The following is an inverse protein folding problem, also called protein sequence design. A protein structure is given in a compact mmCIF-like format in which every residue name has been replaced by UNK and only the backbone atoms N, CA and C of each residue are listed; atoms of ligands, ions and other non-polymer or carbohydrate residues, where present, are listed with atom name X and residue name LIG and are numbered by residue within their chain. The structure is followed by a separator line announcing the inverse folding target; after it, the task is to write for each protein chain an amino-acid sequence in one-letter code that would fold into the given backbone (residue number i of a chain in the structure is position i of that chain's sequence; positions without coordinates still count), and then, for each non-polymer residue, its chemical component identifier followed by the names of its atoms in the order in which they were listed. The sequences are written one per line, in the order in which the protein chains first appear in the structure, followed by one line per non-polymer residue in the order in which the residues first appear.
data_IF_325022024147
#
_entry.id   IF_325022024147
#
_cell.length_a   1.000
_cell.length_b   1.000
_cell.length_c   1.000
_cell.angle_alpha   90.00
_cell.angle_beta   90.00
_cell.angle_gamma   90.00
#
_symmetry.space_group_name_H-M   'P 1'
#
loop_
_entity.id
_entity.type
_entity.pdbx_description
1 polymer ?
#
# COMPACT_ATOMS: atom_id res chain seq x y z
N UNK A 1 5.27 18.64 -27.78
CA UNK A 1 4.64 17.77 -26.37
C UNK A 1 3.82 18.76 -26.10
N UNK A 2 3.75 19.77 -26.34
CA UNK A 2 2.63 20.61 -25.72
C UNK A 2 1.50 20.46 -26.06
N UNK A 3 1.62 20.46 -27.86
CA UNK A 3 0.22 19.48 -28.28
C UNK A 3 -0.39 17.74 -27.86
N UNK A 4 0.63 17.05 -27.21
CA UNK A 4 0.40 16.06 -26.88
C UNK A 4 -0.25 16.28 -25.58
N UNK A 5 0.15 17.69 -24.64
CA UNK A 5 -0.36 17.93 -23.62
C UNK A 5 -2.20 18.31 -23.34
N UNK A 6 -2.18 18.63 -24.76
CA UNK A 6 -3.57 19.73 -24.97
C UNK A 6 -4.76 18.27 -25.92
N UNK A 7 -3.69 17.55 -26.39
CA UNK A 7 -4.16 16.22 -26.96
C UNK A 7 -4.82 14.95 -25.99
N UNK A 8 -4.12 15.09 -24.97
CA UNK A 8 -4.17 14.28 -24.30
C UNK A 8 -6.00 14.57 -23.06
N UNK A 9 -6.49 15.53 -23.37
CA UNK A 9 -7.79 15.69 -23.07
C UNK A 9 -8.92 15.60 -24.04
N UNK A 10 -8.23 14.74 -25.56
CA UNK A 10 -9.06 14.46 -26.62
C UNK A 10 -8.33 13.05 -27.12
N UNK A 11 -8.14 11.71 -25.80
CA UNK A 11 -8.39 10.54 -25.55
C UNK A 11 -9.63 10.05 -26.23
N UNK A 12 -9.37 8.79 -27.04
CA UNK A 12 -10.88 7.94 -27.21
C UNK A 12 -11.28 7.38 -25.70
N UNK A 13 -12.34 7.56 -25.92
CA UNK A 13 -13.18 6.85 -24.26
C UNK A 13 -12.82 5.93 -24.18
N UNK A 14 -12.68 4.48 -25.08
CA UNK A 14 -11.97 3.55 -24.45
C UNK A 14 -10.58 3.71 -24.13
N UNK A 15 -9.99 4.05 -24.17
CA UNK A 15 -8.79 4.67 -23.92
C UNK A 15 -8.29 5.06 -22.58
N UNK A 16 -9.66 5.86 -22.42
CA UNK A 16 -9.84 7.26 -20.81
C UNK A 16 -10.31 5.78 -20.31
N UNK A 17 -10.80 5.05 -20.33
CA UNK A 17 -11.80 3.89 -19.74
C UNK A 17 -10.52 2.83 -19.08
N UNK A 18 -9.70 2.17 -20.14
CA UNK A 18 -8.80 1.55 -19.19
C UNK A 18 -7.40 2.16 -18.68
N UNK A 19 -7.21 3.51 -18.98
CA UNK A 19 -5.79 4.00 -17.89
C UNK A 19 -6.95 4.18 -16.56
N UNK A 20 -8.24 5.02 -16.76
CA UNK A 20 -8.85 5.11 -15.13
C UNK A 20 -8.87 3.23 -14.37
N UNK A 21 -9.24 2.77 -15.22
CA UNK A 21 -9.15 1.53 -14.67
C UNK A 21 -7.79 0.44 -14.17
N UNK A 22 -6.93 1.45 -14.97
CA UNK A 22 -5.37 0.68 -14.34
C UNK A 22 -5.30 1.68 -13.18
N UNK A 23 -5.39 2.69 -13.04
CA UNK A 23 -5.25 3.50 -12.05
C UNK A 23 -6.09 3.37 -10.90
N UNK A 24 -7.51 2.88 -10.92
CA UNK A 24 -8.02 2.52 -9.67
C UNK A 24 -7.71 0.94 -9.12
N UNK A 25 -7.28 0.18 -10.26
CA UNK A 25 -6.82 -1.11 -10.13
C UNK A 25 -5.09 -1.09 -8.59
N UNK A 26 -4.52 0.20 -9.10
CA UNK A 26 -3.31 0.31 -8.65
C UNK A 26 -3.49 1.31 -7.56
N UNK A 27 -3.89 1.63 -7.33
CA UNK A 27 -4.44 3.03 -6.75
C UNK A 27 -4.75 2.36 -5.03
N UNK A 28 -4.63 1.50 -4.89
CA UNK A 28 -4.70 0.42 -3.13
C UNK A 28 -3.69 0.76 -2.40
N UNK A 29 -3.76 0.68 -1.14
CA UNK A 29 -2.56 0.87 -0.09
C UNK A 29 -2.71 -0.16 0.63
N UNK A 30 -1.82 -1.15 1.20
CA UNK A 30 -2.18 -1.52 2.85
C UNK A 30 -1.49 -0.79 3.69
N UNK A 31 -2.37 -0.05 4.58
CA UNK A 31 -2.32 1.00 5.99
C UNK A 31 -1.82 -0.05 6.76
N UNK A 32 -0.84 0.02 8.05
CA UNK A 32 -0.76 -0.39 9.07
C UNK A 32 -0.63 0.32 10.39
N UNK A 33 -2.21 0.65 11.13
CA UNK A 33 -2.01 1.04 12.23
C UNK A 33 -1.34 0.40 13.65
N UNK A 34 -1.11 1.77 14.51
CA UNK A 34 -0.44 1.56 15.62
C UNK A 34 -1.19 1.09 16.32
N UNK A 35 -0.92 -0.09 17.58
CA UNK A 35 -1.24 -1.07 18.41
C UNK A 35 -0.67 -1.51 20.15
N UNK A 36 -1.37 -1.71 20.74
CA UNK A 36 -0.61 -1.41 22.10
C UNK A 36 -0.29 -2.88 22.19
N UNK A 37 -0.36 -3.88 21.69
CA UNK A 37 0.13 -5.26 21.94
C UNK A 37 1.03 -5.87 20.98
N UNK A 38 1.58 -5.23 19.71
CA UNK A 38 2.74 -5.70 19.10
C UNK A 38 4.10 -4.96 19.48
N UNK A 39 5.01 -5.80 19.51
CA UNK A 39 6.33 -5.35 19.88
C UNK A 39 6.78 -4.89 18.38
N UNK A 40 7.69 -3.82 18.47
CA UNK A 40 8.52 -3.33 17.36
C UNK A 40 9.30 -4.35 16.50
N UNK A 41 9.83 -5.17 17.27
CA UNK A 41 10.20 -6.06 16.25
C UNK A 41 9.93 -7.27 15.80
N UNK A 42 8.74 -7.26 16.40
CA UNK A 42 7.43 -8.41 15.75
C UNK A 42 6.80 -7.50 14.31
N UNK A 43 6.78 -6.06 14.15
CA UNK A 43 6.10 -5.82 13.37
C UNK A 43 7.07 -5.50 12.41
N UNK A 44 8.23 -5.40 12.53
CA UNK A 44 9.47 -5.18 11.18
C UNK A 44 9.70 -7.02 11.07
N UNK A 45 9.72 -7.79 11.53
CA UNK A 45 9.91 -9.31 11.02
C UNK A 45 8.51 -9.11 10.17
N UNK A 46 6.84 -9.16 10.62
CA UNK A 46 6.43 -9.12 9.33
C UNK A 46 6.03 -8.02 8.58
N UNK A 47 6.51 -7.36 8.64
CA UNK A 47 7.05 -6.19 7.29
C UNK A 47 7.84 -6.86 6.33
N UNK A 48 8.85 -7.23 6.79
CA UNK A 48 9.78 -8.40 6.10
C UNK A 48 9.37 -9.16 5.15
N UNK A 49 8.70 -10.10 5.90
CA UNK A 49 8.17 -11.15 5.25
C UNK A 49 7.15 -11.60 4.61
N UNK A 50 6.10 -10.63 4.55
CA UNK A 50 4.88 -10.22 4.16
C UNK A 50 4.96 -9.00 3.04
N UNK A 51 5.31 -8.39 3.17
CA UNK A 51 5.52 -6.80 2.37
C UNK A 51 6.98 -7.06 1.29
N UNK A 52 7.55 -7.59 1.67
CA UNK A 52 8.99 -7.85 1.13
C UNK A 52 9.63 -6.49 1.67
N UNK A 53 9.61 -5.89 2.80
CA UNK A 53 10.60 -5.35 2.82
C UNK A 53 12.24 -5.31 3.45
N UNK A 54 12.89 -4.24 3.06
CA UNK A 54 14.24 -4.49 3.73
C UNK A 54 14.32 -3.82 4.66
N UNK A 55 15.18 -4.33 5.57
CA UNK A 55 14.97 -4.46 7.07
C UNK A 55 14.86 -2.85 7.40
N UNK A 56 15.87 -2.02 6.90
CA UNK A 56 15.52 -0.65 7.02
C UNK A 56 14.00 0.08 6.97
N UNK A 57 13.82 -0.44 5.83
CA UNK A 57 12.29 0.18 5.21
C UNK A 57 11.32 -0.03 6.14
N UNK A 58 11.67 -1.59 6.57
CA UNK A 58 10.51 -2.05 7.61
C UNK A 58 10.71 -1.20 8.87
N UNK A 59 11.89 -0.87 9.61
CA UNK A 59 11.92 -0.15 10.49
C UNK A 59 11.56 1.05 10.81
N UNK A 60 11.66 1.78 9.61
CA UNK A 60 11.48 3.01 9.45
C UNK A 60 9.44 3.44 9.18
N UNK A 61 9.01 2.54 8.39
CA UNK A 61 7.63 1.94 8.88
C UNK A 61 6.83 1.92 10.28
N UNK A 62 8.08 0.64 11.16
CA UNK A 62 7.39 0.90 12.50
C UNK A 62 7.56 2.25 12.77
N UNK A 63 8.96 2.45 12.81
CA UNK A 63 8.84 3.88 14.00
C UNK A 63 7.58 4.67 12.90
N UNK A 64 7.29 5.18 12.11
CA UNK A 64 5.95 6.05 11.42
C UNK A 64 5.06 5.67 12.15
N UNK A 65 4.67 4.13 12.37
CA UNK A 65 3.51 4.14 12.83
C UNK A 65 3.39 4.16 14.13
N UNK A 66 4.56 3.89 14.64
CA UNK A 66 4.35 4.14 16.20
C UNK A 66 4.29 5.58 16.40
N UNK A 67 5.14 6.74 15.53
CA UNK A 67 4.98 7.74 16.12
C UNK A 67 3.35 8.74 15.07
N UNK A 68 3.05 8.48 14.30
CA UNK A 68 2.25 9.01 13.37
C UNK A 68 0.60 8.26 13.74
N UNK A 69 1.00 6.80 14.19
CA UNK A 69 -0.68 6.09 14.57
C UNK A 69 -0.84 5.02 12.99
N UNK A 70 0.12 5.65 11.87
CA UNK A 70 -0.36 4.69 10.48
C UNK A 70 0.84 4.91 9.85
N UNK A 71 0.99 4.24 9.16
CA UNK A 71 1.84 4.43 7.95
C UNK A 71 1.62 3.39 6.87
N UNK A 72 1.43 3.74 5.54
CA UNK A 72 1.51 2.92 4.22
C UNK A 72 2.31 1.95 4.04
N UNK A 73 1.88 0.71 3.94
CA UNK A 73 3.45 -0.24 4.38
C UNK A 73 3.25 -1.25 2.34
N UNK A 74 2.67 -0.95 1.95
CA UNK A 74 2.56 -1.71 0.34
C UNK A 74 1.20 -1.20 -0.62
N UNK A 75 1.67 -0.62 -1.95
CA UNK A 75 0.91 -0.25 -2.76
C UNK A 75 0.54 -1.31 -3.90
N UNK A 76 -0.92 -1.17 -4.27
CA UNK A 76 -0.68 -2.34 -5.69
C UNK A 76 -2.38 -2.10 -5.63
N UNK A 77 -2.84 -3.40 -6.66
CA UNK A 77 -3.88 -3.53 -6.72
C UNK A 77 -4.70 -4.16 -5.36
N UNK A 78 -6.09 -4.52 -5.23
CA UNK A 78 -6.80 -4.88 -4.33
C UNK A 78 -6.56 -6.34 -4.41
N UNK A 79 -6.21 -6.45 -5.67
CA UNK A 79 -6.32 -8.42 -5.30
C UNK A 79 -4.51 -8.83 -5.44
N UNK A 80 -3.51 -8.11 -5.85
CA UNK A 80 -2.52 -8.14 -4.99
C UNK A 80 -2.44 -8.03 -3.51
N UNK A 81 -2.95 -7.03 -2.75
CA UNK A 81 -3.14 -6.56 -1.27
C UNK A 81 -3.83 -7.54 -0.36
N UNK A 82 -4.46 -8.41 -1.16
CA UNK A 82 -5.47 -8.80 -0.34
C UNK A 82 -5.29 -10.04 0.43
N UNK A 83 -4.19 -10.85 0.00
CA UNK A 83 -3.62 -12.02 0.90
C UNK A 83 -2.75 -11.49 1.55
N UNK A 84 -1.89 -10.39 1.41
CA UNK A 84 -0.66 -9.83 2.04
C UNK A 84 -1.56 -8.94 3.45
N UNK A 85 -2.41 -8.41 3.32
CA UNK A 85 -3.05 -7.89 4.39
C UNK A 85 -3.88 -9.00 5.04
N UNK A 86 -4.27 -9.97 4.54
CA UNK A 86 -4.69 -10.92 5.56
C UNK A 86 -3.70 -12.05 6.54
N UNK A 87 -2.86 -12.02 5.62
CA UNK A 87 -1.21 -12.33 6.07
C UNK A 87 -0.84 -11.56 7.42
N UNK A 88 -1.02 -10.67 7.49
CA UNK A 88 -0.50 -9.38 8.45
C UNK A 88 -1.62 -9.50 9.08
N UNK A 89 -2.61 -9.49 9.35
CA UNK A 89 -3.92 -9.57 10.45
C UNK A 89 -3.76 -11.09 10.92
N UNK A 90 -3.33 -12.35 10.21
CA UNK A 90 -3.05 -13.45 10.70
C UNK A 90 -1.91 -13.13 12.11
N UNK A 91 -0.98 -12.22 12.06
CA UNK A 91 -0.25 -12.16 12.72
C UNK A 91 -0.60 -11.38 14.22
N UNK A 92 -1.15 -10.51 14.06
CA UNK A 92 -2.12 -9.92 15.04
C UNK A 92 -1.76 -8.20 14.88
N UNK A 93 -1.56 -8.05 13.51
CA UNK A 93 -1.30 -6.77 13.22
C UNK A 93 -2.40 -5.78 12.93
N UNK A 94 -2.92 -4.77 12.92
CA UNK A 94 -3.81 -4.14 12.32
C UNK A 94 -3.48 -3.21 11.08
N UNK A 95 -4.03 -3.96 10.26
CA UNK A 95 -4.08 -3.72 8.81
C UNK A 95 -4.73 -3.76 7.72
N UNK A 96 -5.00 -2.36 7.19
CA UNK A 96 -6.40 -2.25 6.04
C UNK A 96 -6.06 -1.90 4.71
N UNK A 97 -6.67 -2.08 3.46
CA UNK A 97 -6.61 -1.66 2.22
C UNK A 97 -7.51 -0.74 2.57
N UNK A 98 -6.66 0.64 2.12
CA UNK A 98 -7.20 1.74 1.21
C UNK A 98 -7.32 2.53 0.38
N UNK A 99 -7.77 3.15 -0.20
CA UNK A 99 -7.08 4.20 -1.18
C UNK A 99 -6.46 5.14 -1.07
#
# INVERSE_FOLDING_TARGET
MADFLNNSLELPEIEEEILLSEELALGWSIVLYNDDVNTFEWVIECLIKYCRHEYLQAQQCAMIVHSNGKCKVKNGSYNELEPVCVALLDCGLSARIEI
#
